data_IF_651115823165
#
_entry.id   IF_651115823165
#
_cell.length_a   1.000
_cell.length_b   1.000
_cell.length_c   1.000
_cell.angle_alpha   90.00
_cell.angle_beta   90.00
_cell.angle_gamma   90.00
#
_symmetry.space_group_name_H-M   'P 1'
#
loop_
_entity.id
_entity.type
_entity.pdbx_description
1 polymer ?
#
# COMPACT_ATOMS: atom_id res chain seq x y z
N UNK A 1 34.31 -7.46 -6.35
CA UNK A 1 33.10 -6.55 -6.04
C UNK A 1 31.51 -6.37 -7.27
N UNK A 2 30.81 -7.00 -6.54
CA UNK A 2 29.18 -6.83 -7.40
C UNK A 2 28.87 -5.55 -7.25
N UNK A 3 28.74 -5.15 -8.49
CA UNK A 3 28.48 -3.81 -8.67
C UNK A 3 26.78 -3.22 -9.15
N UNK A 4 25.79 -4.63 -8.48
CA UNK A 4 24.18 -4.81 -9.10
C UNK A 4 23.55 -4.90 -8.41
N UNK A 5 23.53 -3.44 -8.11
CA UNK A 5 22.13 -2.98 -7.20
C UNK A 5 22.60 -1.85 -6.32
N UNK A 6 22.69 -0.87 -6.76
CA UNK A 6 22.06 0.56 -6.04
C UNK A 6 21.17 0.69 -4.98
N UNK A 7 21.53 0.25 -3.83
CA UNK A 7 20.44 -0.03 -2.36
C UNK A 7 19.90 1.15 -2.64
N UNK A 8 18.23 1.47 -2.77
CA UNK A 8 17.55 2.11 -3.00
C UNK A 8 17.12 2.30 -1.65
N UNK A 9 17.07 3.52 -1.31
CA UNK A 9 16.11 4.25 0.11
C UNK A 9 14.97 4.14 0.06
N UNK A 10 14.27 3.24 0.71
CA UNK A 10 13.09 3.17 1.21
C UNK A 10 12.28 3.86 2.41
N UNK A 11 11.03 4.58 2.22
CA UNK A 11 10.48 5.45 2.96
C UNK A 11 8.92 4.95 3.23
N UNK A 12 8.54 4.48 3.92
CA UNK A 12 7.28 4.70 4.38
C UNK A 12 6.76 5.99 4.69
N UNK A 13 5.82 6.41 4.41
CA UNK A 13 5.56 8.10 4.81
C UNK A 13 4.05 7.67 5.44
N UNK A 14 3.99 7.11 7.13
CA UNK A 14 2.91 6.96 7.29
C UNK A 14 1.75 8.18 8.09
N UNK A 15 0.83 7.58 8.72
CA UNK A 15 -0.14 9.02 9.27
C UNK A 15 0.68 9.82 10.45
N UNK A 16 1.60 9.11 11.23
CA UNK A 16 2.19 9.45 12.55
C UNK A 16 3.41 10.31 12.18
N UNK A 17 4.41 9.59 10.90
CA UNK A 17 5.20 10.00 10.43
C UNK A 17 5.82 9.14 9.44
N UNK A 18 7.19 9.72 9.13
CA UNK A 18 7.67 8.80 8.34
C UNK A 18 8.57 7.84 8.68
N UNK A 19 8.85 6.37 8.20
CA UNK A 19 9.59 5.43 8.81
C UNK A 19 10.70 4.70 7.82
N UNK A 20 12.35 5.57 7.67
CA UNK A 20 13.25 5.20 6.36
C UNK A 20 13.54 3.90 7.21
N UNK A 21 13.73 3.63 5.58
CA UNK A 21 14.54 1.99 5.51
C UNK A 21 15.62 1.59 4.61
N UNK A 22 16.99 1.47 5.18
CA UNK A 22 17.91 1.13 4.75
C UNK A 22 18.38 -0.23 4.66
N UNK A 23 18.51 -0.80 3.15
CA UNK A 23 19.63 -1.77 3.32
C UNK A 23 20.82 -2.26 3.87
N UNK A 24 21.18 -3.20 4.58
CA UNK A 24 22.55 -3.19 4.88
C UNK A 24 22.82 -4.81 5.31
N UNK A 25 24.27 -4.76 3.89
CA UNK A 25 25.11 -5.76 3.41
C UNK A 25 24.09 -7.35 3.18
N UNK A 26 25.22 -8.44 2.59
CA UNK A 26 24.37 -8.79 2.19
C UNK A 26 23.64 -10.01 2.71
N UNK A 27 23.19 -10.05 4.07
CA UNK A 27 22.31 -10.96 4.95
C UNK A 27 20.92 -9.54 4.55
N UNK A 28 20.93 -8.85 3.65
CA UNK A 28 19.50 -7.69 3.52
C UNK A 28 18.65 -7.38 4.44
N UNK A 29 19.53 -7.25 5.38
CA UNK A 29 18.84 -6.68 7.00
C UNK A 29 18.99 -5.04 7.11
N UNK A 30 17.68 -4.42 7.80
CA UNK A 30 17.46 -3.16 8.05
C UNK A 30 18.45 -2.57 8.97
N UNK A 31 18.91 -1.72 8.60
CA UNK A 31 20.29 -0.91 9.18
C UNK A 31 19.96 -0.02 10.28
N UNK A 32 18.80 0.54 10.15
CA UNK A 32 17.86 1.34 11.10
C UNK A 32 16.82 1.65 10.25
N UNK A 33 15.60 1.68 11.55
CA UNK A 33 14.06 2.57 11.34
C UNK A 33 14.36 3.55 11.79
N UNK A 34 14.22 5.04 11.59
CA UNK A 34 14.16 6.15 12.59
C UNK A 34 12.82 6.89 11.65
N UNK A 35 12.06 7.24 13.09
CA UNK A 35 10.94 7.62 13.22
C UNK A 35 10.80 9.17 13.43
N UNK A 36 10.51 9.97 11.93
CA UNK A 36 10.94 11.53 12.01
C UNK A 36 9.11 11.95 12.43
N UNK A 37 9.22 12.41 13.93
CA UNK A 37 7.84 13.19 14.28
C UNK A 37 7.69 14.09 13.51
N UNK A 38 6.38 14.33 13.54
CA UNK A 38 5.64 15.21 12.42
C UNK A 38 5.31 16.63 13.17
N UNK A 39 5.74 18.15 12.51
CA UNK A 39 5.34 19.38 12.88
C UNK A 39 3.73 19.25 13.02
N UNK A 40 3.07 19.86 13.45
CA UNK A 40 1.23 19.73 13.06
C UNK A 40 1.09 20.90 12.01
N UNK A 41 0.16 20.55 11.14
CA UNK A 41 0.48 21.60 9.46
C UNK A 41 -1.02 21.29 9.18
N UNK A 42 -1.01 22.19 8.55
CA UNK A 42 -2.63 22.46 7.79
C UNK A 42 -3.44 21.74 7.03
N UNK A 43 -2.14 20.84 6.55
CA UNK A 43 -3.05 19.71 5.29
C UNK A 43 -2.20 17.84 5.98
N UNK A 44 -3.34 17.20 5.21
CA UNK A 44 -2.96 15.92 6.25
C UNK A 44 -1.77 15.21 5.09
N UNK A 45 -1.12 15.47 4.14
CA UNK A 45 0.09 14.72 4.21
C UNK A 45 1.56 15.45 4.12
N UNK A 46 1.35 17.13 4.32
CA UNK A 46 2.55 17.78 4.65
C UNK A 46 3.55 17.45 5.61
N UNK A 47 3.13 16.91 6.50
CA UNK A 47 3.90 16.10 7.91
C UNK A 47 4.68 14.86 7.28
N UNK A 48 4.15 13.78 6.49
CA UNK A 48 4.79 12.59 5.74
C UNK A 48 5.77 13.24 4.63
N UNK A 49 5.61 14.40 3.98
CA UNK A 49 6.73 15.23 3.01
C UNK A 49 7.75 15.52 3.88
N UNK A 50 7.93 16.88 5.22
CA UNK A 50 8.92 16.62 6.16
C UNK A 50 9.20 15.27 6.67
N UNK A 51 8.88 14.23 6.87
CA UNK A 51 9.99 12.90 6.98
C UNK A 51 10.22 12.39 5.84
N UNK A 52 9.48 12.84 5.15
CA UNK A 52 10.28 12.39 3.63
C UNK A 52 11.41 13.08 3.44
N UNK A 53 11.29 14.34 3.47
CA UNK A 53 12.35 15.43 3.55
C UNK A 53 13.68 15.20 4.67
N UNK A 54 13.21 14.61 5.54
CA UNK A 54 14.25 14.55 7.16
C UNK A 54 15.24 13.27 6.46
N UNK A 55 14.44 12.17 5.93
CA UNK A 55 15.33 10.80 5.57
C UNK A 55 16.05 11.43 4.47
N UNK A 56 15.93 12.00 3.67
CA UNK A 56 16.43 12.18 2.37
C UNK A 56 17.65 13.03 2.37
N UNK A 57 17.22 14.17 3.30
CA UNK A 57 18.63 14.72 4.00
C UNK A 57 19.18 14.01 4.50
N UNK A 58 19.23 12.53 5.54
CA UNK A 58 20.51 11.52 5.95
C UNK A 58 21.03 10.89 4.67
N UNK A 59 20.25 11.06 3.65
CA UNK A 59 20.96 9.71 2.77
C UNK A 59 21.02 10.41 1.34
N UNK A 60 21.38 11.56 1.11
CA UNK A 60 21.39 12.01 0.09
C UNK A 60 22.01 11.93 -1.50
N UNK A 61 21.02 12.28 -2.37
CA UNK A 61 21.13 11.09 -3.47
C UNK A 61 21.32 9.91 -3.73
N UNK A 62 20.78 9.21 -2.79
CA UNK A 62 20.33 7.68 -3.00
C UNK A 62 18.72 7.58 -3.21
N UNK A 63 18.51 7.09 -4.88
CA UNK A 63 17.17 6.59 -5.51
C UNK A 63 16.54 5.87 -3.83
N UNK A 64 15.00 6.37 -4.77
CA UNK A 64 14.09 6.53 -2.81
C UNK A 64 12.78 6.01 -3.80
N UNK A 65 12.06 5.04 -3.10
CA UNK A 65 11.09 4.41 -2.80
C UNK A 65 10.18 4.59 -2.06
N UNK A 66 8.82 5.52 -2.60
CA UNK A 66 8.11 5.76 -1.49
C UNK A 66 6.71 4.81 -1.00
N UNK A 67 6.88 4.27 0.23
CA UNK A 67 5.22 3.87 0.34
C UNK A 67 4.17 4.70 1.14
N UNK A 68 3.69 5.15 0.55
CA UNK A 68 2.26 5.85 1.50
C UNK A 68 1.31 5.16 2.01
N UNK A 69 1.10 5.60 3.41
CA UNK A 69 -0.53 5.33 4.06
C UNK A 69 -1.46 5.42 3.26
N UNK A 70 -1.96 4.29 3.34
CA UNK A 70 -3.28 3.72 2.77
C UNK A 70 -4.25 4.93 2.95
N UNK A 71 -4.63 5.83 4.14
CA UNK A 71 -5.84 7.13 3.96
C UNK A 71 -4.68 8.10 3.31
N UNK A 72 -3.66 8.07 2.59
CA UNK A 72 -3.47 9.24 1.63
C UNK A 72 -4.13 9.09 -0.04
N UNK A 73 -4.24 7.26 -0.34
CA UNK A 73 -4.84 6.66 -1.33
C UNK A 73 -6.17 6.47 -0.90
N UNK A 74 -6.97 6.01 -2.12
CA UNK A 74 -8.27 5.79 -2.76
C UNK A 74 -8.01 4.73 -3.55
N UNK A 75 -9.16 3.89 -3.37
CA UNK A 75 -8.87 2.75 -4.04
C UNK A 75 -10.00 1.91 -4.51
N UNK A 76 -10.38 1.68 -6.06
CA UNK A 76 -11.57 1.01 -6.52
C UNK A 76 -11.43 -0.72 -7.12
N UNK A 77 -12.29 -1.21 -7.11
CA UNK A 77 -12.25 -2.35 -8.00
C UNK A 77 -12.95 -1.81 -9.27
N UNK A 78 -11.67 -1.96 -10.67
CA UNK A 78 -12.30 -1.92 -11.36
C UNK A 78 -12.82 -3.38 -12.64
N UNK A 79 -13.72 -3.57 -13.11
CA UNK A 79 -14.19 -4.82 -13.55
C UNK A 79 -13.52 -4.88 -15.05
N UNK A 80 -13.34 -6.36 -15.16
CA UNK A 80 -13.21 -6.44 -16.74
C UNK A 80 -14.05 -6.30 -17.70
N UNK A 81 -13.47 -5.64 -18.48
CA UNK A 81 -14.96 -5.59 -19.68
C UNK A 81 -14.36 -5.70 -21.28
N UNK A 82 -14.13 -6.49 -21.50
CA UNK A 82 -14.31 -7.14 -22.37
C UNK A 82 -14.17 -6.80 -24.18
N UNK A 83 -14.77 -5.56 -24.21
CA UNK A 83 -14.60 -4.25 -25.16
C UNK A 83 -13.87 -3.14 -24.98
N UNK A 84 -12.96 -3.11 -23.82
CA UNK A 84 -12.40 -2.20 -23.21
C UNK A 84 -10.63 -2.39 -24.34
N UNK A 85 -10.21 -1.68 -25.54
CA UNK A 85 -8.69 -2.54 -26.21
C UNK A 85 -7.69 -2.32 -25.52
N UNK A 86 -7.62 -1.26 -24.71
CA UNK A 86 -6.37 -1.28 -23.83
C UNK A 86 -6.38 -0.48 -22.36
N UNK A 87 -5.22 -0.07 -21.87
CA UNK A 87 -4.77 0.31 -20.50
C UNK A 87 -5.56 1.88 -21.14
N UNK A 88 -5.45 2.39 -21.48
CA UNK A 88 -5.71 3.85 -22.05
C UNK A 88 -7.44 3.86 -21.61
N UNK A 89 -7.87 3.06 -21.84
CA UNK A 89 -9.60 2.89 -21.77
C UNK A 89 -9.97 2.43 -20.66
N UNK A 90 -9.13 1.10 -19.78
CA UNK A 90 -9.57 1.01 -18.50
C UNK A 90 -8.96 2.51 -16.98
N UNK A 91 -7.70 2.80 -17.87
CA UNK A 91 -7.73 4.04 -17.24
C UNK A 91 -8.78 5.21 -17.40
N UNK A 92 -9.53 5.00 -18.20
CA UNK A 92 -10.31 6.54 -18.37
C UNK A 92 -11.47 5.82 -17.61
N UNK A 93 -12.14 4.74 -17.62
CA UNK A 93 -12.83 4.10 -17.09
C UNK A 93 -12.62 3.98 -15.26
N UNK A 94 -11.45 3.93 -15.01
CA UNK A 94 -10.89 4.38 -13.31
C UNK A 94 -11.38 5.70 -13.18
N UNK A 95 -11.16 6.59 -14.18
CA UNK A 95 -11.18 7.99 -13.71
C UNK A 95 -12.72 8.37 -13.63
N UNK A 96 -13.96 7.81 -13.81
CA UNK A 96 -15.08 7.43 -14.16
C UNK A 96 -15.63 7.03 -12.73
N UNK A 97 -14.65 5.89 -12.41
CA UNK A 97 -15.59 5.07 -11.16
C UNK A 97 -14.89 6.24 -9.90
N UNK A 98 -13.84 6.85 -10.09
CA UNK A 98 -13.58 7.96 -8.95
C UNK A 98 -14.05 9.05 -9.32
N UNK A 99 -14.42 9.71 -10.58
CA UNK A 99 -15.55 11.02 -10.34
C UNK A 99 -16.58 10.70 -10.24
N UNK A 100 -17.33 9.15 -10.36
CA UNK A 100 -18.37 9.45 -9.99
C UNK A 100 -18.80 8.99 -8.29
N UNK A 101 -17.62 8.77 -7.51
CA UNK A 101 -17.76 8.17 -6.35
C UNK A 101 -17.15 9.48 -5.43
N UNK A 102 -16.05 10.65 -6.00
CA UNK A 102 -15.77 11.59 -5.31
C UNK A 102 -16.07 13.26 -6.02
N UNK A 103 -16.80 12.93 -7.37
CA UNK A 103 -16.88 14.11 -7.76
C UNK A 103 -15.81 14.42 -7.83
N UNK A 104 -16.10 16.20 -7.98
CA UNK A 104 -14.64 17.20 -8.41
C UNK A 104 -13.83 17.16 -7.16
N UNK A 105 -13.95 16.37 -6.38
CA UNK A 105 -12.68 16.03 -5.04
C UNK A 105 -11.53 15.23 -6.48
N UNK A 106 -12.32 14.50 -7.30
CA UNK A 106 -11.30 13.18 -7.78
C UNK A 106 -10.36 13.91 -9.16
N UNK A 107 -10.77 15.66 -9.24
CA UNK A 107 -10.44 16.31 -10.40
C UNK A 107 -8.87 16.30 -10.39
N UNK A 108 -7.80 16.03 -11.21
CA UNK A 108 -6.72 15.97 -11.03
C UNK A 108 -6.07 15.02 -10.63
N UNK A 109 -6.77 13.66 -10.03
CA UNK A 109 -5.95 12.96 -9.34
C UNK A 109 -4.93 11.77 -10.60
N UNK A 110 -4.13 11.40 -9.93
CA UNK A 110 -3.11 10.38 -10.48
C UNK A 110 -3.53 9.16 -10.14
N UNK A 111 -4.10 7.99 -10.74
CA UNK A 111 -4.48 7.10 -11.14
C UNK A 111 -3.68 6.31 -11.82
N UNK A 112 -3.25 5.14 -11.04
CA UNK A 112 -2.75 3.77 -11.50
C UNK A 112 -3.85 2.57 -11.55
N UNK A 113 -3.65 1.42 -12.23
CA UNK A 113 -4.04 0.12 -11.27
C UNK A 113 -3.37 -1.31 -11.71
N UNK A 114 -3.48 -2.20 -11.14
CA UNK A 114 -2.56 -3.50 -11.00
C UNK A 114 -2.30 -4.69 -12.04
N UNK A 115 -1.67 -4.78 -12.34
CA UNK A 115 -1.21 -5.54 -13.75
C UNK A 115 -1.66 -7.00 -12.91
N UNK A 116 -2.93 -7.17 -14.01
CA UNK A 116 -3.27 -8.35 -14.08
C UNK A 116 -4.04 -9.03 -15.33
N UNK A 117 -3.64 -9.96 -15.52
CA UNK A 117 -4.62 -10.93 -16.71
C UNK A 117 -5.88 -10.97 -17.28
N UNK A 118 -5.52 -10.70 -18.38
CA UNK A 118 -6.78 -10.38 -19.21
C UNK A 118 -7.91 -10.88 -19.12
N UNK A 119 -9.15 -10.97 -18.52
CA UNK A 119 -10.19 -11.17 -17.74
C UNK A 119 -10.66 -11.04 -16.26
N UNK A 120 -9.50 -10.54 -15.46
CA UNK A 120 -9.89 -10.08 -14.34
C UNK A 120 -9.76 -8.88 -13.94
N UNK A 121 -10.65 -8.80 -12.99
CA UNK A 121 -10.83 -7.46 -12.21
C UNK A 121 -9.51 -6.91 -11.80
N UNK A 122 -9.51 -5.75 -12.00
CA UNK A 122 -8.04 -4.79 -11.48
C UNK A 122 -8.52 -3.74 -10.24
N UNK A 123 -7.17 -4.06 -8.97
CA UNK A 123 -7.27 -2.76 -8.14
C UNK A 123 -6.94 -1.30 -8.73
N UNK A 124 -7.73 -0.33 -8.88
CA UNK A 124 -7.10 0.74 -9.11
C UNK A 124 -6.64 1.52 -7.66
N UNK A 125 -5.52 2.31 -7.75
CA UNK A 125 -5.62 3.81 -6.91
C UNK A 125 -5.19 4.53 -7.33
N UNK A 126 -5.43 5.91 -6.45
CA UNK A 126 -5.83 6.68 -6.88
C UNK A 126 -5.15 8.17 -5.62
N UNK A 127 -4.18 8.77 -5.97
CA UNK A 127 -3.76 10.21 -4.85
C UNK A 127 -4.23 11.16 -5.76
N UNK A 128 -4.07 12.61 -4.86
CA UNK A 128 -3.84 14.14 -4.72
C UNK A 128 -2.69 14.35 -6.52
N UNK A 129 -3.17 14.85 -7.07
CA UNK A 129 -1.80 15.06 -8.31
C UNK A 129 -1.05 16.00 -7.25
N UNK A 130 -1.52 16.98 -6.13
CA UNK A 130 -0.64 17.65 -5.69
C UNK A 130 0.33 16.78 -4.54
N UNK A 131 -0.50 16.08 -4.12
CA UNK A 131 0.27 15.08 -3.46
C UNK A 131 2.06 14.35 -3.92
N UNK A 132 1.21 13.82 -5.32
CA UNK A 132 2.36 13.69 -6.19
C UNK A 132 3.59 14.46 -6.51
N UNK A 133 3.10 15.60 -7.35
CA UNK A 133 4.01 16.82 -7.45
C UNK A 133 4.60 16.94 -6.07
N UNK A 134 4.23 17.10 -5.41
CA UNK A 134 5.08 17.56 -3.61
C UNK A 134 6.35 16.73 -3.50
N UNK A 135 5.79 15.01 -3.64
CA UNK A 135 6.75 13.98 -3.51
C UNK A 135 7.90 14.03 -4.11
N UNK A 136 7.58 14.30 -5.79
CA UNK A 136 8.39 14.50 -6.96
C UNK A 136 9.56 16.00 -6.32
N UNK A 137 9.08 16.71 -6.17
CA UNK A 137 9.48 18.29 -5.71
C UNK A 137 10.66 17.54 -4.41
N UNK A 138 10.36 17.13 -3.19
CA UNK A 138 10.57 16.84 -2.13
C UNK A 138 12.40 16.14 -2.59
N UNK A 139 11.87 14.70 -3.28
CA UNK A 139 12.82 14.09 -3.97
C UNK A 139 14.15 14.83 -4.84
N UNK A 140 13.55 15.58 -5.75
CA UNK A 140 14.36 16.41 -6.55
C UNK A 140 14.98 17.72 -6.02
N UNK A 141 14.73 18.17 -4.77
CA UNK A 141 15.20 19.58 -3.92
C UNK A 141 16.78 18.48 -2.60
N UNK A 142 16.26 16.95 -2.80
CA UNK A 142 17.51 16.11 -2.10
C UNK A 142 18.74 15.52 -2.88
N UNK A 143 18.29 16.05 -4.48
CA UNK A 143 19.33 15.18 -5.35
C UNK A 143 18.38 13.50 -5.99
N UNK A 144 17.66 13.55 -5.21
CA UNK A 144 17.44 11.78 -4.72
C UNK A 144 16.74 11.05 -6.19
N UNK A 145 16.53 10.13 -7.24
CA UNK A 145 15.96 9.81 -8.39
C UNK A 145 14.31 9.15 -7.25
N UNK A 146 13.84 9.83 -7.73
CA UNK A 146 11.88 8.98 -7.21
C UNK A 146 12.06 7.74 -8.02
N UNK A 147 11.93 6.58 -7.81
CA UNK A 147 12.11 5.30 -8.35
C UNK A 147 10.55 4.89 -8.60
N UNK A 148 9.43 4.87 -7.65
CA UNK A 148 8.19 4.89 -7.40
C UNK A 148 7.58 5.33 -6.11
N UNK A 149 6.51 5.40 -6.28
CA UNK A 149 5.49 5.61 -4.92
C UNK A 149 4.02 4.68 -5.33
N UNK A 150 3.95 4.13 -4.13
CA UNK A 150 2.93 2.83 -3.81
C UNK A 150 2.35 2.83 -2.94
N UNK A 151 1.25 2.50 -2.64
CA UNK A 151 0.13 2.34 -1.22
C UNK A 151 0.44 1.15 -0.68
N UNK A 152 0.88 0.88 0.13
CA UNK A 152 0.99 -0.09 1.52
C UNK A 152 0.41 -1.10 1.27
N UNK A 153 -0.89 -1.03 0.48
CA UNK A 153 -2.31 -1.86 0.35
C UNK A 153 -1.88 -2.40 -1.03
N UNK A 154 -1.32 -2.27 -1.78
CA UNK A 154 -1.01 -2.67 -3.15
C UNK A 154 0.39 -3.00 -2.71
N UNK A 155 1.32 -2.75 -2.07
CA UNK A 155 2.41 -3.52 -1.99
C UNK A 155 2.20 -4.93 -1.00
N UNK A 156 1.00 -4.61 -0.21
CA UNK A 156 1.18 -5.61 0.33
C UNK A 156 -0.03 -6.94 -0.50
N UNK A 157 -0.91 -6.49 -0.87
CA UNK A 157 -1.35 -7.29 -2.01
C UNK A 157 -0.35 -8.52 -3.07
N UNK A 158 0.82 -7.33 -3.31
CA UNK A 158 1.87 -7.83 -4.66
C UNK A 158 2.87 -8.85 -3.77
N UNK A 159 3.11 -8.85 -2.36
CA UNK A 159 3.63 -9.96 -1.74
C UNK A 159 3.11 -10.93 -0.79
N UNK A 160 1.59 -10.94 -1.13
CA UNK A 160 1.05 -12.11 -0.87
C UNK A 160 0.55 -13.42 -2.35
N UNK A 161 1.12 -14.09 -1.62
CA UNK A 161 0.82 -15.52 -2.60
C UNK A 161 -0.29 -15.66 -2.82
N UNK A 162 -1.31 -15.21 -3.32
CA UNK A 162 -2.59 -15.61 -4.15
C UNK A 162 -2.57 -17.31 -4.66
N UNK A 163 -2.58 -18.27 -3.15
CA UNK A 163 -2.79 -19.82 -3.61
C UNK A 163 -4.26 -19.97 -4.22
N UNK A 164 -4.13 -20.51 -5.51
CA UNK A 164 -5.10 -21.02 -6.08
C UNK A 164 -5.92 -21.56 -4.72
N UNK A 165 -7.30 -20.89 -4.17
CA UNK A 165 -8.25 -21.27 -3.31
C UNK A 165 -9.48 -21.31 -3.63
N UNK A 166 -10.00 -22.42 -3.52
CA UNK A 166 -11.67 -21.86 -3.83
C UNK A 166 -12.50 -21.13 -2.68
N UNK A 167 -11.54 -20.64 -1.98
CA UNK A 167 -12.21 -19.67 -0.50
C UNK A 167 -12.03 -18.52 -0.86
N UNK A 168 -12.57 -17.54 -0.38
CA UNK A 168 -12.22 -15.80 -0.42
C UNK A 168 -10.82 -15.80 0.45
N UNK A 169 -9.87 -14.96 -0.15
CA UNK A 169 -8.96 -15.22 0.58
C UNK A 169 -9.20 -13.56 0.98
N UNK A 170 -8.36 -12.84 1.90
CA UNK A 170 -8.53 -11.94 2.94
C UNK A 170 -6.94 -11.47 3.37
N UNK A 171 -7.09 -9.93 2.64
CA UNK A 171 -5.67 -9.14 2.62
C UNK A 171 -6.11 -8.14 3.76
N UNK A 172 -6.00 -7.70 5.11
CA UNK A 172 -6.18 -6.48 6.04
C UNK A 172 -4.77 -5.79 5.63
N UNK A 173 -4.60 -4.66 5.43
CA UNK A 173 -3.75 -3.85 5.53
C UNK A 173 -3.85 -2.91 6.83
N UNK A 174 -2.98 -2.92 8.08
CA UNK A 174 -3.52 -1.88 9.03
C UNK A 174 -2.45 -0.82 9.77
N UNK A 175 -2.56 0.21 9.67
CA UNK A 175 -1.70 1.50 10.20
C UNK A 175 -2.75 2.20 11.20
N UNK A 176 -1.88 3.18 11.93
CA UNK A 176 -2.30 3.92 12.76
C UNK A 176 -3.96 4.44 12.41
N UNK A 177 -5.27 3.95 13.27
CA UNK A 177 -6.42 4.63 12.96
C UNK A 177 -6.89 4.41 11.96
N UNK A 178 -6.80 3.67 10.84
CA UNK A 178 -6.92 2.84 10.23
C UNK A 178 -6.65 1.45 9.33
N UNK A 179 -7.58 1.00 9.07
CA UNK A 179 -7.69 -0.47 8.36
C UNK A 179 -8.06 -0.43 7.05
N UNK A 180 -7.56 -1.27 6.14
CA UNK A 180 -8.08 -1.66 4.61
C UNK A 180 -8.07 -2.86 4.59
N UNK A 181 -9.06 -3.39 3.97
CA UNK A 181 -9.87 -4.98 3.61
C UNK A 181 -9.66 -4.94 2.26
N UNK A 182 -8.99 -5.89 1.50
CA UNK A 182 -9.30 -6.21 0.03
C UNK A 182 -9.50 -8.18 -0.10
N UNK A 183 -10.12 -8.05 -0.70
CA UNK A 183 -11.31 -10.09 -0.61
C UNK A 183 -10.61 -10.20 -2.58
N UNK A 184 -10.19 -11.37 -2.22
CA UNK A 184 -9.63 -12.20 -3.37
C UNK A 184 -10.32 -13.38 -3.25
N UNK A 185 -11.06 -13.91 -4.21
CA UNK A 185 -12.13 -15.12 -3.91
C UNK A 185 -11.16 -15.81 -5.30
N UNK A 186 -9.93 -15.78 -5.51
CA UNK A 186 -9.33 -17.24 -6.02
C UNK A 186 -9.11 -16.64 -7.12
N UNK A 187 -10.49 -15.90 -8.16
CA UNK A 187 -10.21 -15.55 -9.84
C UNK A 187 -10.12 -14.25 -9.53
N UNK A 188 -11.35 -13.32 -9.13
CA UNK A 188 -10.71 -11.94 -9.17
C UNK A 188 -11.01 -11.03 -7.77
N UNK A 189 -10.83 -9.63 -7.60
CA UNK A 189 -10.43 -9.01 -6.76
C UNK A 189 -12.25 -8.78 -6.70
N UNK A 190 -12.79 -8.96 -5.37
CA UNK A 190 -14.95 -8.99 -4.80
C UNK A 190 -14.91 -7.61 -3.72
N UNK A 191 -13.83 -7.78 -3.16
CA UNK A 191 -14.11 -6.84 -1.81
C UNK A 191 -13.02 -5.82 -1.72
N UNK A 192 -13.31 -4.67 -1.86
CA UNK A 192 -11.61 -3.53 -1.14
C UNK A 192 -12.95 -2.12 0.02
N UNK A 193 -11.97 -2.07 0.81
CA UNK A 193 -12.73 -1.30 2.07
C UNK A 193 -12.05 -0.75 2.46
N UNK A 194 -11.77 0.65 3.04
CA UNK A 194 -11.01 1.39 3.99
C UNK A 194 -11.67 1.86 4.92
N UNK A 195 -11.57 1.80 6.38
CA UNK A 195 -12.59 2.06 7.24
C UNK A 195 -11.26 2.16 8.48
N UNK A 196 -12.22 3.72 9.42
CA UNK A 196 -11.23 3.59 10.98
C UNK A 196 -11.52 2.73 12.05
N UNK A 197 -10.37 2.53 12.32
CA UNK A 197 -10.02 1.97 13.29
C UNK A 197 -10.14 2.49 14.93
N UNK A 198 -10.19 1.94 16.21
CA UNK A 198 -9.32 2.47 16.94
C UNK A 198 -7.92 1.51 17.42
N UNK A 199 -7.38 1.86 18.59
CA UNK A 199 -6.47 1.37 19.11
C UNK A 199 -6.32 -0.27 19.10
N UNK A 200 -7.33 -0.21 19.87
CA UNK A 200 -7.82 -2.06 19.85
C UNK A 200 -7.97 -2.76 19.01
N UNK A 201 -7.42 -2.50 17.56
CA UNK A 201 -7.64 -2.95 16.18
C UNK A 201 -7.42 -4.40 16.35
N UNK A 202 -6.67 -4.83 16.90
CA UNK A 202 -6.61 -6.11 16.73
C UNK A 202 -7.13 -7.23 17.44
N UNK A 203 -7.52 -6.74 18.70
CA UNK A 203 -8.69 -7.49 19.74
C UNK A 203 -10.37 -7.33 18.62
N UNK A 204 -10.44 -6.10 17.85
CA UNK A 204 -11.41 -6.16 17.11
C UNK A 204 -11.89 -7.03 15.80
N UNK A 205 -10.25 -6.93 15.62
CA UNK A 205 -10.48 -7.66 13.98
C UNK A 205 -11.55 -9.16 13.39
N UNK A 206 -11.39 -9.57 14.43
CA UNK A 206 -12.38 -10.95 14.36
C UNK A 206 -13.81 -10.21 14.52
N UNK A 207 -14.46 -9.42 15.07
CA UNK A 207 -15.81 -8.73 14.67
C UNK A 207 -15.82 -8.30 13.12
N UNK A 208 -14.71 -6.97 12.86
CA UNK A 208 -14.71 -6.33 11.65
C UNK A 208 -14.34 -7.36 10.34
N UNK A 209 -13.88 -8.08 10.54
CA UNK A 209 -14.28 -9.11 9.58
C UNK A 209 -15.16 -9.99 9.43
N UNK A 210 -16.01 -10.24 10.41
CA UNK A 210 -17.68 -10.74 10.78
C UNK A 210 -18.24 -10.03 9.72
N UNK A 211 -18.34 -8.20 10.07
CA UNK A 211 -18.88 -8.10 9.52
C UNK A 211 -18.82 -7.61 8.18
N UNK A 212 -17.70 -7.39 7.69
CA UNK A 212 -17.35 -7.63 6.20
C UNK A 212 -17.78 -8.73 5.26
N UNK A 213 -17.43 -9.89 5.61
CA UNK A 213 -18.14 -11.23 5.35
C UNK A 213 -19.54 -10.88 4.90
N UNK A 214 -19.99 -10.43 6.00
CA UNK A 214 -21.75 -10.25 5.85
C UNK A 214 -21.62 -8.88 4.89
N UNK A 215 -21.10 -7.86 4.97
CA UNK A 215 -21.84 -7.10 3.58
C UNK A 215 -21.06 -7.29 2.41
N UNK A 216 -20.03 -8.06 2.34
CA UNK A 216 -19.13 -8.91 0.94
C UNK A 216 -20.49 -9.47 0.35
N UNK A 217 -20.85 -10.40 1.14
CA UNK A 217 -21.44 -11.82 0.95
C UNK A 217 -20.48 -12.63 0.57
N UNK A 218 -19.43 -12.70 1.69
CA UNK A 218 -17.96 -13.79 1.37
C UNK A 218 -17.84 -14.39 2.60
N UNK A 219 -17.60 -15.29 2.63
CA UNK A 219 -17.04 -16.06 3.73
C UNK A 219 -15.41 -15.79 4.11
N UNK A 220 -15.19 -15.16 5.02
CA UNK A 220 -13.91 -14.72 5.21
C UNK A 220 -13.67 -15.26 6.78
N UNK A 221 -12.30 -16.06 6.61
CA UNK A 221 -12.10 -16.41 8.33
C UNK A 221 -10.50 -15.71 8.36
N UNK A 222 -10.22 -16.21 9.79
CA UNK A 222 -9.09 -15.45 10.08
C UNK A 222 -7.73 -16.83 9.57
N UNK A 223 -8.23 -18.10 9.03
CA UNK A 223 -6.72 -18.59 8.50
C UNK A 223 -6.98 -18.65 7.29
N UNK A 224 -7.98 -17.38 6.44
CA UNK A 224 -7.44 -16.85 5.45
C UNK A 224 -7.34 -15.91 4.95
N UNK A 225 -7.70 -15.16 6.27
CA UNK A 225 -6.98 -13.68 6.33
C UNK A 225 -5.09 -13.61 6.70
N UNK A 226 -4.84 -12.53 5.50
CA UNK A 226 -3.10 -12.04 5.93
C UNK A 226 -3.17 -10.75 6.75
N UNK A 227 -2.35 -10.58 7.49
CA UNK A 227 -2.79 -9.30 8.34
C UNK A 227 -0.71 -8.05 7.52
N UNK A 228 -0.95 -7.38 7.01
CA UNK A 228 0.23 -6.67 6.47
C UNK A 228 -0.13 -5.27 7.92
N UNK A 229 0.63 -5.64 8.64
CA UNK A 229 0.50 -4.36 9.74
C UNK A 229 2.04 -3.75 10.20
N UNK A 230 2.87 -3.12 9.61
CA UNK A 230 4.11 -2.75 9.83
C UNK A 230 4.46 -1.71 11.02
N UNK A 231 3.28 -1.31 11.64
CA UNK A 231 3.20 -0.03 12.55
C UNK A 231 2.96 -0.84 13.68
N UNK A 232 2.50 -2.39 13.74
CA UNK A 232 1.89 -2.98 15.20
C UNK A 232 3.35 -3.66 16.04
N UNK A 233 3.16 -3.02 17.09
CA UNK A 233 3.81 -4.09 18.46
C UNK A 233 3.85 -5.22 18.73
N UNK A 234 4.46 -5.89 19.62
CA UNK A 234 4.83 -6.96 19.98
C UNK A 234 3.52 -7.95 20.62
N UNK A 235 2.70 -6.85 21.34
CA UNK A 235 1.66 -7.54 21.93
C UNK A 235 0.40 -7.42 21.07
N UNK A 236 0.24 -6.91 20.07
CA UNK A 236 -0.52 -7.07 19.13
C UNK A 236 -0.38 -7.67 18.19
N UNK A 237 1.21 -7.97 17.77
CA UNK A 237 0.92 -9.58 16.82
C UNK A 237 0.73 -10.42 17.40
N UNK A 238 1.27 -10.59 18.79
CA UNK A 238 0.79 -11.79 19.78
C UNK A 238 -1.10 -11.95 19.70
N UNK A 239 -1.96 -10.69 20.25
CA UNK A 239 -3.43 -10.67 20.05
C UNK A 239 -3.67 -11.16 18.42
N UNK A 240 -3.53 -10.95 17.32
CA UNK A 240 -3.62 -11.32 16.02
C UNK A 240 -3.03 -13.20 15.89
N UNK A 241 -2.20 -13.55 16.20
CA UNK A 241 -1.85 -14.96 16.57
C UNK A 241 -2.26 -15.64 17.19
N UNK A 242 -3.04 -15.42 18.40
CA UNK A 242 -3.97 -16.11 19.42
C UNK A 242 -5.37 -15.89 18.55
N UNK A 243 -5.96 -14.82 17.66
CA UNK A 243 -7.08 -14.81 16.71
C UNK A 243 -6.98 -15.97 15.47
N UNK A 244 -5.97 -16.33 15.01
CA UNK A 244 -5.74 -17.05 14.02
C UNK A 244 -5.21 -16.72 12.75
N UNK A 245 -5.03 -15.07 13.14
CA UNK A 245 -4.42 -14.53 12.12
C UNK A 245 -3.01 -14.37 11.86
N UNK A 246 -2.52 -14.53 10.41
CA UNK A 246 -1.14 -14.84 9.71
C UNK A 246 -0.83 -13.48 9.60
N UNK A 247 0.36 -12.76 10.13
CA UNK A 247 0.99 -11.69 9.85
C UNK A 247 1.70 -11.79 8.61
N UNK A 248 1.91 -11.07 7.68
CA UNK A 248 2.54 -10.76 6.38
C UNK A 248 4.03 -10.40 7.13
N UNK A 249 4.99 -11.62 6.81
CA UNK A 249 6.14 -10.93 7.16
C UNK A 249 6.75 -10.63 5.93
N UNK A 250 7.23 -9.12 5.93
CA UNK A 250 7.86 -8.64 4.76
C UNK A 250 9.36 -9.07 5.09
N UNK A 251 10.21 -9.86 6.03
CA UNK A 251 11.53 -10.07 5.69
C UNK A 251 12.36 -9.00 5.20
N UNK A 252 13.41 -9.51 4.81
CA UNK A 252 13.95 -8.87 4.10
C UNK A 252 13.34 -7.86 2.54
N UNK A 253 12.14 -7.90 2.19
CA UNK A 253 11.60 -7.27 0.89
C UNK A 253 10.28 -7.01 1.52
N UNK A 254 10.97 -5.50 2.58
CA UNK A 254 9.69 -4.37 2.79
C UNK A 254 9.25 -4.08 1.54
N UNK A 255 8.41 -4.08 0.91
CA UNK A 255 7.33 -3.93 0.13
C UNK A 255 8.03 -4.30 -1.37
N UNK A 256 9.48 -3.99 -1.72
CA UNK A 256 9.69 -4.18 -3.20
C UNK A 256 10.49 -4.89 -3.46
N UNK A 257 10.16 -5.72 -4.21
CA UNK A 257 11.01 -7.40 -4.68
C UNK A 257 12.23 -6.58 -5.71
N UNK A 258 13.22 -6.98 -5.47
CA UNK A 258 14.65 -6.97 -6.64
C UNK A 258 13.84 -7.76 -7.95
N UNK A 259 13.65 -7.04 -9.09
CA UNK A 259 13.45 -7.77 -9.92
C UNK A 259 12.61 -9.35 -10.25
N UNK A 260 11.15 -8.90 -9.85
CA UNK A 260 10.06 -9.47 -10.24
C UNK A 260 8.65 -8.70 -10.60
N UNK A 261 7.70 -9.54 -11.95
CA UNK A 261 6.39 -8.86 -11.84
C UNK A 261 5.80 -8.83 -10.39
N UNK A 262 5.24 -7.68 -10.11
CA UNK A 262 4.50 -8.17 -8.82
C UNK A 262 3.08 -7.55 -9.47
N UNK A 263 2.42 -8.49 -9.97
CA UNK A 263 0.51 -8.66 -10.42
C UNK A 263 0.08 -7.55 -9.62
N UNK A 264 0.21 -6.86 -8.80
CA UNK A 264 -0.63 -6.32 -7.62
C UNK A 264 0.02 -4.79 -7.65
N UNK A 265 1.26 -4.59 -7.97
CA UNK A 265 1.79 -3.18 -7.80
C UNK A 265 1.31 -2.68 -8.41
N UNK A 266 0.84 -1.33 -7.15
CA UNK A 266 0.44 -0.02 -7.82
C UNK A 266 1.29 0.90 -7.84
N UNK A 267 2.27 1.26 -9.07
CA UNK A 267 3.44 2.44 -8.65
C UNK A 267 2.89 3.69 -9.62
N UNK A 268 3.11 4.83 -8.68
CA UNK A 268 3.16 5.93 -9.45
C UNK A 268 4.83 6.06 -10.11
N UNK A 269 4.79 6.29 -11.47
CA UNK A 269 5.91 7.28 -11.58
C UNK A 269 6.30 7.47 -12.81
N UNK A 270 6.90 8.50 -13.12
CA UNK A 270 7.23 8.95 -14.91
C UNK A 270 8.59 8.37 -14.87
#
# INVERSE_FOLDING_TARGET
MSRWSTEALHVHCGPEGALALTRVGWRRSFGAARHFPMPAGETRWSAALAGLAAALAEHPGKPVRVVLANRLAQFRIIPWRDHLPGEAEYRALAQLEFADAFGSLADGWAITLSDEAPGRARIAAAISGELLAAIKETAAAHRSRLLGVSPALTIAAGLWPSAESEAPQCLVAVEPGQLGIAVHDGQDWRWLRQMRVDADWADRLPQLLRDESHLANLELTPEATRVFAPEANRDELGVLQGHGFAGIDLGARLGFPVGGDIKYLTAWCA
#
